data_IF_483968548301
#
_entry.id   IF_483968548301
#
_cell.length_a   1.000
_cell.length_b   1.000
_cell.length_c   1.000
_cell.angle_alpha   90.00
_cell.angle_beta   90.00
_cell.angle_gamma   90.00
#
_symmetry.space_group_name_H-M   'P 1'
#
loop_
_entity.id
_entity.type
_entity.pdbx_description
1 polymer ?
#
# COMPACT_ATOMS: atom_id res chain seq x y z
N UNK A 1 -20.00 8.62 4.34
CA UNK A 1 -19.63 8.35 3.43
C UNK A 1 -18.12 8.33 2.87
N UNK A 2 -17.80 9.37 2.60
CA UNK A 2 -15.69 9.72 2.48
C UNK A 2 -14.94 9.52 3.12
N UNK A 3 -15.30 9.46 4.41
CA UNK A 3 -14.41 8.66 5.77
C UNK A 3 -13.86 7.14 5.29
N UNK A 4 -14.91 6.58 5.06
CA UNK A 4 -15.10 4.97 4.78
C UNK A 4 -14.56 4.69 3.55
N UNK A 5 -14.52 5.34 2.47
CA UNK A 5 -14.29 5.21 1.22
C UNK A 5 -12.37 5.27 1.28
N UNK A 6 -12.07 6.05 1.61
CA UNK A 6 -10.59 6.59 2.09
C UNK A 6 -9.78 5.74 2.75
N UNK A 7 -10.68 5.04 3.88
CA UNK A 7 -9.86 3.73 4.55
C UNK A 7 -10.11 2.41 3.94
N UNK A 8 -11.30 2.40 3.35
CA UNK A 8 -10.86 1.40 2.17
C UNK A 8 -10.32 1.39 0.98
N UNK A 9 -9.97 2.41 0.25
CA UNK A 9 -8.53 2.74 -0.91
C UNK A 9 -7.59 2.60 -0.19
N UNK A 10 -7.52 2.90 1.22
CA UNK A 10 -5.70 2.69 1.47
C UNK A 10 -5.40 1.68 1.92
N UNK A 11 -6.57 0.70 2.34
CA UNK A 11 -6.32 -0.95 2.62
C UNK A 11 -6.38 -1.54 1.18
N UNK A 12 -7.48 -1.43 -0.03
CA UNK A 12 -6.61 -1.60 -1.28
C UNK A 12 -5.74 -1.23 -2.09
N UNK A 13 -4.83 0.02 -1.04
CA UNK A 13 -3.69 0.36 -1.65
C UNK A 13 -2.59 -0.68 -1.37
N UNK A 14 -2.85 -0.90 -0.14
CA UNK A 14 -1.68 -1.52 0.92
C UNK A 14 -1.66 -2.93 0.13
N UNK A 15 -3.09 -3.52 -0.33
CA UNK A 15 -3.23 -5.34 -0.71
C UNK A 15 -2.62 -5.28 -2.14
N UNK A 16 -2.73 -3.76 -2.66
CA UNK A 16 -1.89 -3.82 -4.28
C UNK A 16 -0.36 -3.66 -4.24
N UNK A 17 0.33 -2.84 -3.06
CA UNK A 17 1.60 -3.38 -2.66
C UNK A 17 2.11 -4.41 -2.36
N UNK A 18 1.27 -5.27 -1.92
CA UNK A 18 1.42 -6.87 -1.34
C UNK A 18 1.69 -7.58 -2.80
N UNK A 19 0.57 -7.20 -3.40
CA UNK A 19 0.11 -8.00 -5.27
C UNK A 19 1.64 -6.91 -5.97
N UNK A 20 2.13 -6.44 -6.19
CA UNK A 20 3.31 -5.75 -6.66
C UNK A 20 4.90 -6.34 -5.90
N UNK A 21 4.79 -6.41 -4.80
CA UNK A 21 5.77 -7.00 -4.20
C UNK A 21 6.12 -8.63 -4.49
N UNK A 22 4.82 -9.32 -4.72
CA UNK A 22 4.60 -10.89 -5.03
C UNK A 22 5.41 -10.90 -6.04
N UNK A 23 4.79 -9.98 -7.55
CA UNK A 23 4.92 -10.05 -9.24
C UNK A 23 6.59 -9.56 -8.94
N UNK A 24 6.79 -8.82 -8.28
CA UNK A 24 8.10 -8.08 -8.56
C UNK A 24 9.22 -8.46 -7.86
N UNK A 25 8.97 -9.29 -6.53
CA UNK A 25 10.53 -9.94 -5.91
C UNK A 25 9.65 -11.17 -5.66
N UNK A 26 8.96 -11.92 -5.06
CA UNK A 26 8.58 -13.41 -4.82
C UNK A 26 8.80 -14.36 -6.48
N UNK A 27 7.96 -13.47 -7.15
CA UNK A 27 7.97 -14.33 -8.71
C UNK A 27 9.12 -14.34 -9.46
N UNK A 28 9.89 -13.52 -9.22
CA UNK A 28 11.03 -13.46 -9.97
C UNK A 28 12.23 -14.31 -9.20
N UNK A 29 12.05 -14.28 -7.68
CA UNK A 29 12.84 -15.34 -6.88
C UNK A 29 12.70 -16.31 -7.37
N UNK A 30 11.67 -16.81 -7.46
CA UNK A 30 11.64 -18.19 -7.76
C UNK A 30 11.78 -18.76 -9.14
N UNK A 31 11.56 -17.86 -9.72
CA UNK A 31 11.90 -17.92 -11.29
C UNK A 31 13.50 -18.11 -11.72
N UNK A 32 14.48 -17.83 -10.58
CA UNK A 32 15.93 -17.73 -10.51
C UNK A 32 16.59 -16.60 -11.12
N UNK A 33 15.28 -15.77 -11.79
CA UNK A 33 15.71 -14.41 -12.30
C UNK A 33 15.82 -12.55 -11.84
N UNK A 34 15.62 -12.91 -10.06
CA UNK A 34 15.97 -11.82 -9.79
C UNK A 34 16.93 -11.10 -9.68
N UNK A 35 16.59 -9.58 -10.53
CA UNK A 35 17.98 -8.45 -10.58
C UNK A 35 17.88 -7.89 -9.52
N UNK A 36 18.76 -7.50 -9.11
CA UNK A 36 18.70 -6.58 -7.92
C UNK A 36 18.03 -5.05 -8.17
N UNK A 37 18.49 -4.77 -9.11
CA UNK A 37 17.43 -3.66 -10.16
C UNK A 37 16.01 -4.01 -9.79
N UNK A 38 15.42 -5.17 -9.88
CA UNK A 38 14.51 -5.59 -9.93
C UNK A 38 13.55 -5.52 -8.84
N UNK A 39 14.56 -5.99 -7.74
CA UNK A 39 14.06 -5.99 -6.38
C UNK A 39 14.14 -4.90 -5.55
N UNK A 40 15.18 -3.69 -5.92
CA UNK A 40 14.98 -2.15 -5.11
C UNK A 40 13.81 -1.85 -5.75
N UNK A 41 13.67 -1.37 -7.24
CA UNK A 41 12.29 -1.39 -7.84
C UNK A 41 11.18 -1.93 -6.83
N UNK A 42 10.88 -3.50 -6.80
CA UNK A 42 10.15 -3.71 -5.88
C UNK A 42 9.88 -3.46 -4.61
N UNK A 43 10.95 -3.09 -3.84
CA UNK A 43 10.85 -2.92 -2.71
C UNK A 43 10.51 -1.51 -2.25
N UNK A 44 11.15 -0.47 -3.36
CA UNK A 44 11.01 1.30 -3.62
C UNK A 44 9.38 1.50 -3.36
N UNK A 45 8.69 0.67 -4.51
CA UNK A 45 7.24 0.39 -5.06
C UNK A 45 6.68 0.02 -3.79
N UNK A 46 6.80 -1.39 -2.64
CA UNK A 46 5.93 -1.33 -1.73
C UNK A 46 5.97 -0.45 -0.29
N UNK A 47 7.08 0.37 -0.45
CA UNK A 47 7.36 0.87 0.14
C UNK A 47 6.83 2.17 0.30
N UNK A 48 6.62 2.85 -1.26
CA UNK A 48 6.01 4.06 -1.55
C UNK A 48 4.48 4.06 -1.50
N UNK A 49 3.81 2.66 -2.19
CA UNK A 49 2.53 2.42 -1.86
C UNK A 49 1.56 2.35 -0.31
N UNK A 50 2.80 1.18 0.33
CA UNK A 50 2.45 1.24 1.82
C UNK A 50 2.25 2.53 2.58
N UNK A 51 3.19 3.29 2.06
CA UNK A 51 3.00 4.67 3.31
C UNK A 51 1.68 5.48 2.49
N UNK A 52 1.63 5.35 1.35
CA UNK A 52 0.16 5.80 0.59
C UNK A 52 -0.82 5.68 0.80
N UNK A 53 -1.07 4.48 1.20
CA UNK A 53 -2.48 3.76 2.14
C UNK A 53 -2.19 4.08 3.48
N UNK A 54 -1.05 3.82 4.08
CA UNK A 54 -1.34 4.51 5.66
C UNK A 54 -1.84 5.85 5.29
N UNK A 55 -1.05 7.06 4.85
CA UNK A 55 -1.63 8.07 4.76
C UNK A 55 -2.72 8.01 4.78
N UNK A 56 -3.37 7.34 4.06
CA UNK A 56 -5.37 7.52 2.92
C UNK A 56 -6.55 7.12 4.55
N UNK A 57 -5.32 6.12 4.96
CA UNK A 57 -6.40 5.28 6.35
C UNK A 57 -6.07 6.38 7.62
N UNK A 58 -4.93 6.92 7.85
CA UNK A 58 -4.63 7.62 8.95
C UNK A 58 -6.26 9.23 8.77
N UNK A 59 -5.83 9.74 7.22
CA UNK A 59 -6.80 10.99 6.65
C UNK A 59 -8.59 10.23 7.37
N UNK A 60 -8.51 9.17 6.70
CA UNK A 60 -9.65 8.43 7.18
C UNK A 60 -10.14 8.53 8.64
N UNK A 61 -8.92 8.12 9.54
CA UNK A 61 -9.50 8.35 10.66
C UNK A 61 -9.22 9.24 11.38
N UNK A 62 -9.10 10.58 11.55
CA UNK A 62 -8.99 11.62 11.17
C UNK A 62 -10.10 12.55 11.12
N UNK A 63 -11.01 12.22 9.55
CA UNK A 63 -11.96 12.48 9.45
C UNK A 63 -13.29 11.99 10.42
N UNK A 64 -12.84 10.45 10.80
CA UNK A 64 -14.20 10.25 11.53
C UNK A 64 -13.82 10.61 12.89
N UNK A 65 -12.90 10.78 13.75
CA UNK A 65 -12.63 11.37 15.26
C UNK A 65 -13.06 12.94 15.15
N UNK A 66 -12.79 13.97 13.86
CA UNK A 66 -13.76 15.25 14.12
C UNK A 66 -15.05 15.58 13.54
N UNK A 67 -15.63 13.82 13.49
CA UNK A 67 -17.36 13.86 13.11
C UNK A 67 -17.94 13.57 14.34
N UNK A 68 -17.36 12.87 15.53
CA UNK A 68 -18.29 12.22 16.44
C UNK A 68 -18.15 13.58 17.67
N UNK A 69 -17.24 14.32 17.59
CA UNK A 69 -16.70 15.67 18.32
C UNK A 69 -17.83 17.04 18.54
N UNK A 70 -18.68 16.90 17.53
CA UNK A 70 -20.24 18.01 17.40
C UNK A 70 -21.31 17.46 17.15
#
# INVERSE_FOLDING_TARGET
MAKEALKELGKQLNNLALLFAGTCIIQPLIEGKLSLTLALLGVGGYIFFTFVGFILILIGEKLEEGSDGT
#
